data_IF_697611544561
#
_entry.id   IF_697611544561
#
_cell.length_a   1.000
_cell.length_b   1.000
_cell.length_c   1.000
_cell.angle_alpha   90.00
_cell.angle_beta   90.00
_cell.angle_gamma   90.00
#
_symmetry.space_group_name_H-M   'P 1'
#
loop_
_entity.id
_entity.type
_entity.pdbx_description
1 polymer ?
#
# COMPACT_ATOMS: atom_id res chain seq x y z
N UNK A 1 -8.31 -27.44 -10.19
CA UNK A 1 -6.98 -26.69 -9.87
C UNK A 1 -6.54 -26.06 -8.88
N UNK A 2 -5.87 -26.46 -7.98
CA UNK A 2 -6.02 -25.66 -6.50
C UNK A 2 -4.29 -24.69 -6.83
N UNK A 3 -4.61 -23.58 -6.58
CA UNK A 3 -3.43 -22.77 -6.57
C UNK A 3 -2.92 -22.91 -5.79
N UNK A 4 -1.81 -23.36 -5.03
CA UNK A 4 -1.40 -23.50 -3.83
C UNK A 4 -0.26 -21.92 -4.04
N UNK A 5 -0.83 -21.05 -3.30
CA UNK A 5 0.16 -19.98 -3.07
C UNK A 5 1.62 -20.05 -2.68
N UNK A 6 2.79 -19.82 -2.90
CA UNK A 6 3.64 -19.47 -2.13
C UNK A 6 3.94 -18.32 -0.51
N UNK A 7 3.72 -19.13 0.02
CA UNK A 7 4.05 -18.09 1.33
C UNK A 7 5.40 -16.20 1.16
N UNK A 8 4.46 -15.52 0.78
CA UNK A 8 5.35 -14.31 0.84
C UNK A 8 6.06 -13.56 1.51
N UNK A 9 6.28 -12.82 1.66
CA UNK A 9 6.99 -12.09 3.20
C UNK A 9 5.87 -11.38 3.96
N UNK A 10 4.24 -11.69 3.55
CA UNK A 10 3.26 -10.96 4.40
C UNK A 10 2.72 -12.23 4.65
N UNK A 11 3.01 -13.42 4.67
CA UNK A 11 2.63 -14.87 5.21
C UNK A 11 1.90 -14.55 6.53
N UNK A 12 3.33 -13.75 7.74
CA UNK A 12 3.16 -13.23 8.81
C UNK A 12 1.90 -12.67 9.19
N UNK A 13 1.73 -11.85 8.33
CA UNK A 13 0.96 -10.43 8.27
C UNK A 13 -0.19 -10.48 7.35
N UNK A 14 -0.96 -12.09 7.20
CA UNK A 14 -2.55 -12.43 6.50
C UNK A 14 -3.09 -11.31 6.64
N UNK A 15 -3.65 -11.03 5.50
CA UNK A 15 -4.67 -9.86 4.96
C UNK A 15 -5.64 -11.48 4.31
N UNK A 16 -7.08 -10.97 5.10
CA UNK A 16 -8.55 -11.46 5.18
C UNK A 16 -9.68 -10.68 4.44
N UNK A 17 -10.03 -11.12 3.36
CA UNK A 17 -10.95 -9.79 2.73
C UNK A 17 -12.35 -10.86 3.00
N UNK A 18 -13.44 -9.91 3.06
CA UNK A 18 -14.83 -10.37 3.25
C UNK A 18 -15.52 -9.62 1.52
N UNK A 19 -16.94 -10.46 1.38
CA UNK A 19 -17.75 -10.00 0.49
C UNK A 19 -16.60 -9.67 -1.08
N UNK A 20 -15.80 -10.42 -1.42
CA UNK A 20 -14.89 -10.00 -2.31
C UNK A 20 -15.51 -10.11 -3.65
N UNK A 21 -15.95 -8.84 -4.87
CA UNK A 21 -16.14 -9.31 -5.98
C UNK A 21 -15.48 -8.41 -6.64
N UNK A 22 -15.14 -8.45 -8.21
CA UNK A 22 -14.26 -7.65 -9.06
C UNK A 22 -14.35 -8.67 -10.60
N UNK A 23 -12.92 -8.10 -11.19
CA UNK A 23 -12.49 -9.01 -12.52
C UNK A 23 -11.12 -8.54 -12.67
N UNK A 24 -10.68 -9.54 -13.72
CA UNK A 24 -9.12 -9.32 -14.37
C UNK A 24 -9.89 -9.09 -15.63
N UNK A 25 -8.95 -8.17 -16.65
CA UNK A 25 -8.64 -8.29 -17.91
C UNK A 25 -7.24 -8.20 -18.47
N UNK A 26 -7.39 -9.60 -18.62
CA UNK A 26 -6.41 -9.85 -19.62
C UNK A 26 -6.14 -9.78 -21.30
N UNK A 27 -5.36 -8.73 -22.01
CA UNK A 27 -5.22 -8.56 -23.25
C UNK A 27 -4.09 -8.97 -23.69
N UNK A 28 -4.30 -9.91 -24.89
CA UNK A 28 -3.70 -10.34 -25.77
C UNK A 28 -3.24 -9.60 -26.45
N UNK A 29 -3.73 -8.52 -27.45
CA UNK A 29 -3.43 -7.54 -28.09
C UNK A 29 -3.32 -6.27 -27.51
N UNK A 30 -2.61 -6.31 -26.55
CA UNK A 30 -2.06 -5.39 -25.99
C UNK A 30 -1.10 -4.54 -26.52
N UNK A 31 -1.09 -3.41 -27.16
CA UNK A 31 0.45 -2.46 -27.46
C UNK A 31 1.05 -1.50 -26.78
N UNK A 32 2.06 -0.84 -27.00
CA UNK A 32 2.59 0.28 -26.12
C UNK A 32 1.50 1.28 -25.59
N UNK A 33 -0.06 1.62 -25.71
CA UNK A 33 -0.54 2.68 -25.10
C UNK A 33 -1.98 1.69 -24.36
N UNK A 34 -2.15 0.49 -24.42
CA UNK A 34 -3.27 -0.79 -24.09
C UNK A 34 -2.35 -1.52 -22.48
N UNK A 35 -3.07 -1.35 -21.84
CA UNK A 35 -2.54 -2.41 -20.40
C UNK A 35 -2.75 -3.92 -20.99
N UNK A 36 -1.73 -4.62 -20.85
CA UNK A 36 -1.53 -6.00 -21.01
C UNK A 36 -2.72 -6.95 -19.74
N UNK A 37 -2.65 -6.81 -18.54
CA UNK A 37 -3.55 -6.95 -17.40
C UNK A 37 -4.04 -5.38 -16.75
N UNK A 38 -5.42 -5.94 -16.53
CA UNK A 38 -5.98 -4.82 -15.36
C UNK A 38 -6.53 -5.84 -14.68
N UNK A 39 -6.86 -5.24 -13.19
CA UNK A 39 -7.63 -5.96 -12.16
C UNK A 39 -7.93 -4.82 -11.14
N UNK A 40 -9.47 -5.12 -11.12
CA UNK A 40 -10.53 -4.32 -10.12
C UNK A 40 -10.75 -5.17 -9.20
N UNK A 41 -10.96 -5.15 -7.60
CA UNK A 41 -10.95 -5.67 -7.02
C UNK A 41 -12.38 -4.67 -5.59
N UNK A 42 -13.55 -5.18 -5.04
CA UNK A 42 -13.86 -4.88 -4.48
C UNK A 42 -13.94 -5.75 -3.29
N UNK A 43 -13.87 -4.92 -1.90
CA UNK A 43 -13.96 -6.29 -0.63
C UNK A 43 -14.98 -5.33 0.04
N UNK A 44 -15.88 -5.96 0.85
CA UNK A 44 -17.17 -4.94 1.76
C UNK A 44 -16.27 -4.64 3.29
N UNK A 45 -15.13 -5.72 3.60
CA UNK A 45 -14.09 -5.69 4.38
C UNK A 45 -13.08 -6.21 4.32
N UNK A 46 -11.90 -6.00 5.06
CA UNK A 46 -10.78 -6.66 4.99
C UNK A 46 -10.11 -6.64 6.47
N UNK A 47 -9.47 -7.47 6.76
CA UNK A 47 -8.87 -7.90 8.21
C UNK A 47 -7.09 -7.95 8.31
N UNK A 48 -5.98 -7.22 8.68
CA UNK A 48 -4.63 -7.59 8.78
C UNK A 48 -4.34 -8.27 9.90
N UNK A 49 -4.24 -9.60 10.00
CA UNK A 49 -3.23 -10.40 11.92
C UNK A 49 -2.52 -10.00 12.06
N UNK A 50 -2.24 -9.40 13.19
CA UNK A 50 -3.07 -9.43 14.14
C UNK A 50 -3.94 -8.48 15.08
N UNK A 51 -4.36 -7.59 13.81
CA UNK A 51 -4.52 -6.10 14.31
C UNK A 51 -6.00 -6.82 14.58
N UNK A 52 -6.76 -5.99 15.53
CA UNK A 52 -8.23 -5.88 15.96
C UNK A 52 -9.47 -5.53 14.98
N UNK A 53 -8.76 -4.24 14.43
CA UNK A 53 -9.59 -3.22 13.38
C UNK A 53 -9.40 -3.84 12.28
N UNK A 54 -10.44 -3.53 11.58
CA UNK A 54 -11.31 -4.02 10.15
C UNK A 54 -11.33 -2.32 9.33
N UNK A 55 -10.75 -3.28 7.89
CA UNK A 55 -11.01 -2.09 6.90
C UNK A 55 -12.28 -2.24 6.21
N UNK A 56 -12.88 -1.42 5.82
CA UNK A 56 -14.05 -0.93 5.39
C UNK A 56 -13.82 -0.44 3.77
N UNK A 57 -15.10 -0.94 3.16
CA UNK A 57 -14.81 -0.62 1.30
C UNK A 57 -13.24 -0.65 0.91
N UNK A 58 -13.01 -1.50 0.82
CA UNK A 58 -11.63 -2.08 -0.09
C UNK A 58 -12.02 -1.89 -1.01
N UNK A 59 -11.30 -1.30 -2.11
CA UNK A 59 -11.02 -1.04 -3.81
C UNK A 59 -9.61 -1.21 -3.89
N UNK A 60 -9.37 -1.79 -4.95
CA UNK A 60 -8.63 -2.23 -5.23
C UNK A 60 -8.32 -2.18 -6.93
N UNK A 61 -7.26 -1.20 -7.84
CA UNK A 61 -7.35 -0.99 -9.06
C UNK A 61 -5.83 -1.13 -9.19
N UNK A 62 -5.52 -2.09 -10.37
CA UNK A 62 -3.84 -2.20 -10.82
C UNK A 62 -4.24 -2.39 -12.14
N UNK A 63 -3.25 -1.73 -12.68
CA UNK A 63 -2.93 -1.97 -14.69
C UNK A 63 -1.80 -2.11 -14.38
N UNK A 64 -1.29 -2.96 -15.63
CA UNK A 64 0.14 -3.56 -15.80
C UNK A 64 0.20 -2.52 -17.57
N UNK A 65 0.62 -1.61 -17.21
CA UNK A 65 0.59 -1.11 -19.02
C UNK A 65 1.60 -1.54 -20.36
N UNK A 66 1.32 -1.42 -21.26
CA UNK A 66 2.53 -2.40 -22.15
C UNK A 66 1.97 -3.20 -23.08
N UNK A 67 2.85 -3.64 -23.71
CA UNK A 67 2.33 -4.75 -25.02
C UNK A 67 2.50 -6.17 -24.12
N UNK A 68 1.95 -7.03 -24.91
CA UNK A 68 2.11 -8.44 -24.19
C UNK A 68 2.94 -9.24 -24.42
N UNK A 69 4.34 -9.27 -25.09
CA UNK A 69 5.50 -9.55 -25.25
C UNK A 69 6.33 -9.48 -24.17
N UNK A 70 5.94 -8.51 -23.08
CA UNK A 70 6.68 -8.03 -21.93
C UNK A 70 6.06 -8.41 -20.78
N UNK A 71 5.36 -9.37 -20.38
CA UNK A 71 4.18 -9.63 -19.59
C UNK A 71 5.15 -10.61 -18.85
N UNK A 72 6.06 -11.85 -19.71
CA UNK A 72 6.76 -12.55 -19.07
C UNK A 72 7.44 -11.99 -17.85
N UNK A 73 8.31 -10.40 -18.35
CA UNK A 73 8.99 -9.77 -17.82
C UNK A 73 8.75 -9.66 -16.46
N UNK A 74 7.25 -9.01 -16.57
CA UNK A 74 6.42 -8.40 -15.27
C UNK A 74 6.32 -9.76 -14.19
N UNK A 75 5.95 -10.26 -14.67
CA UNK A 75 5.32 -11.86 -13.95
C UNK A 75 7.07 -12.24 -13.06
N UNK A 76 8.33 -12.34 -13.69
CA UNK A 76 9.24 -12.37 -13.37
C UNK A 76 10.05 -11.28 -12.57
N UNK A 77 9.50 -10.14 -12.43
CA UNK A 77 9.80 -8.83 -11.51
C UNK A 77 9.25 -9.20 -10.19
N UNK A 78 7.40 -9.32 -10.33
CA UNK A 78 6.73 -9.68 -9.19
C UNK A 78 7.43 -10.78 -8.35
N UNK A 79 8.06 -11.95 -9.05
CA UNK A 79 8.35 -13.15 -8.29
C UNK A 79 9.41 -13.37 -7.50
N UNK A 80 10.01 -12.90 -7.99
CA UNK A 80 11.07 -12.17 -7.21
C UNK A 80 12.22 -13.72 -6.27
N UNK A 81 10.96 -14.69 -6.28
CA UNK A 81 11.59 -15.45 -5.91
C UNK A 81 10.80 -17.18 -6.02
N UNK A 82 10.42 -17.26 -7.13
CA UNK A 82 9.41 -18.57 -7.41
C UNK A 82 10.03 -19.21 -8.90
N UNK A 83 10.78 -19.96 -9.05
CA UNK A 83 11.51 -21.15 -10.40
C UNK A 83 10.80 -21.11 -11.80
N UNK A 84 11.48 -20.21 -12.02
CA UNK A 84 11.53 -20.62 -13.56
C UNK A 84 9.86 -21.08 -14.51
N UNK A 85 9.35 -20.04 -15.19
CA UNK A 85 8.61 -20.62 -15.81
C UNK A 85 8.80 -21.61 -16.89
N UNK A 86 7.86 -22.68 -17.32
CA UNK A 86 7.54 -24.00 -17.64
C UNK A 86 8.49 -23.46 -19.30
N UNK A 87 9.44 -24.26 -19.73
CA UNK A 87 10.24 -24.04 -20.60
C UNK A 87 9.36 -23.76 -22.04
N UNK A 88 8.28 -23.67 -22.02
CA UNK A 88 7.45 -23.66 -23.19
C UNK A 88 6.94 -22.50 -23.77
N UNK A 89 7.44 -21.40 -22.69
CA UNK A 89 6.96 -20.47 -22.63
C UNK A 89 8.22 -19.08 -23.15
N UNK A 90 9.56 -19.72 -23.25
CA UNK A 90 10.50 -18.57 -23.64
C UNK A 90 10.42 -18.91 -25.06
N UNK A 91 9.70 -17.81 -25.80
CA UNK A 91 10.42 -17.39 -26.51
C UNK A 91 11.52 -16.18 -26.48
N UNK A 92 13.00 -17.27 -26.86
CA UNK A 92 14.58 -16.41 -26.97
C UNK A 92 14.69 -15.35 -26.17
N UNK A 93 14.92 -15.92 -25.01
CA UNK A 93 15.34 -14.32 -24.12
C UNK A 93 16.59 -13.91 -24.50
N UNK A 94 16.76 -12.32 -24.58
CA UNK A 94 17.35 -11.68 -25.15
C UNK A 94 18.75 -11.87 -23.68
N UNK A 95 19.80 -12.31 -24.04
CA UNK A 95 21.17 -13.03 -23.18
C UNK A 95 21.96 -11.22 -22.61
N UNK A 96 20.83 -10.41 -21.81
CA UNK A 96 21.31 -9.03 -21.31
C UNK A 96 20.59 -9.13 -19.53
N UNK A 97 20.89 -10.01 -18.96
CA UNK A 97 20.16 -9.61 -17.23
C UNK A 97 21.08 -8.40 -16.70
N UNK A 98 19.72 -7.49 -16.67
CA UNK A 98 20.35 -5.37 -16.32
C UNK A 98 19.88 -4.58 -16.76
N UNK A 99 18.68 -4.51 -17.69
CA UNK A 99 18.09 -3.28 -18.72
C UNK A 99 17.25 -3.22 -17.87
N UNK A 100 16.30 -2.33 -17.30
CA UNK A 100 14.82 -2.10 -17.15
C UNK A 100 13.67 -2.43 -17.84
N UNK A 101 12.68 -2.63 -17.96
CA UNK A 101 11.74 -2.89 -18.64
C UNK A 101 11.48 -1.95 -19.89
N UNK A 102 11.45 -2.44 -21.16
CA UNK A 102 11.65 -0.87 -21.85
C UNK A 102 10.30 0.10 -21.87
N UNK A 103 9.34 -0.06 -20.82
CA UNK A 103 8.45 0.63 -20.43
C UNK A 103 8.73 0.88 -19.01
N UNK A 104 8.03 2.01 -18.82
CA UNK A 104 7.93 2.76 -17.25
C UNK A 104 6.64 3.81 -17.26
N UNK A 105 5.72 3.52 -16.16
CA UNK A 105 5.65 3.11 -14.76
C UNK A 105 5.28 1.27 -15.77
N UNK A 106 5.79 0.05 -15.31
CA UNK A 106 5.45 -0.83 -15.37
C UNK A 106 4.72 -1.79 -14.68
N UNK A 107 4.13 -0.79 -13.98
CA UNK A 107 2.67 -1.05 -12.90
C UNK A 107 2.37 -0.01 -12.29
N UNK A 108 1.16 0.37 -12.88
CA UNK A 108 0.02 1.62 -12.28
C UNK A 108 -1.04 1.23 -11.49
N UNK A 109 -0.90 1.63 -9.97
CA UNK A 109 -1.98 1.47 -9.12
C UNK A 109 -2.73 2.83 -9.41
N UNK A 110 -3.97 2.46 -9.72
CA UNK A 110 -4.63 3.46 -9.93
C UNK A 110 -5.18 3.89 -8.90
N UNK A 111 -5.59 3.35 -8.24
CA UNK A 111 -6.08 3.20 -6.41
C UNK A 111 -6.30 1.92 -6.10
N UNK A 112 -5.61 2.25 -4.51
CA UNK A 112 -5.69 1.23 -3.34
C UNK A 112 -6.71 1.52 -2.11
N UNK A 113 -7.59 1.43 -2.06
CA UNK A 113 -8.91 2.66 -1.12
C UNK A 113 -9.42 1.16 -0.16
N UNK A 114 -9.10 2.20 1.03
CA UNK A 114 -9.86 1.79 2.71
C UNK A 114 -10.31 2.79 3.81
N UNK A 115 -11.58 2.30 4.25
CA UNK A 115 -11.84 3.38 4.99
C UNK A 115 -11.58 2.11 6.62
N UNK A 116 -11.28 2.76 7.02
CA UNK A 116 -10.48 3.25 8.93
C UNK A 116 -11.34 3.85 9.95
N UNK A 117 -12.46 3.45 10.32
CA UNK A 117 -13.31 4.49 11.82
C UNK A 117 -13.40 5.91 11.01
N UNK A 118 -14.09 5.84 10.05
CA UNK A 118 -14.29 6.78 9.43
C UNK A 118 -13.27 7.38 8.31
N UNK A 119 -11.65 7.39 8.59
CA UNK A 119 -11.21 7.67 7.75
C UNK A 119 -11.26 7.17 6.38
N UNK A 120 -10.70 7.66 5.29
CA UNK A 120 -10.86 6.86 4.18
C UNK A 120 -9.26 7.54 3.62
N UNK A 121 -8.67 6.05 3.46
CA UNK A 121 -7.32 6.32 2.74
C UNK A 121 -7.56 5.26 1.48
N UNK A 122 -6.65 6.72 0.18
CA UNK A 122 -6.56 6.46 -1.05
C UNK A 122 -5.00 6.20 -1.67
N UNK A 123 -4.56 5.25 -1.89
CA UNK A 123 -2.82 4.87 -2.19
C UNK A 123 -3.15 5.10 -3.54
N UNK A 124 -2.41 5.83 -4.49
CA UNK A 124 -1.75 5.50 -6.14
C UNK A 124 -0.50 5.71 -6.22
N UNK A 125 0.15 5.17 -7.00
CA UNK A 125 1.42 5.02 -7.60
C UNK A 125 1.65 4.45 -8.85
N UNK A 126 2.89 5.03 -9.14
CA UNK A 126 3.91 4.58 -10.14
C UNK A 126 5.10 4.02 -10.43
N UNK A 127 4.98 2.34 -10.64
CA UNK A 127 5.91 1.76 -10.20
C UNK A 127 6.85 1.26 -11.28
N UNK A 128 7.74 1.00 -11.45
CA UNK A 128 8.61 0.36 -11.59
C UNK A 128 9.72 -1.46 -10.46
N UNK A 129 8.86 -2.06 -11.33
CA UNK A 129 9.59 -3.51 -11.15
C UNK A 129 10.89 -3.28 -11.81
N UNK A 130 12.08 -3.57 -10.48
CA UNK A 130 13.42 -3.89 -11.71
C UNK A 130 13.52 -5.25 -11.42
N UNK A 131 14.59 -5.88 -11.85
CA UNK A 131 14.82 -7.34 -12.29
C UNK A 131 15.79 -7.74 -10.98
N UNK A 132 16.21 -6.99 -10.52
CA UNK A 132 17.11 -7.19 -8.98
C UNK A 132 15.94 -6.97 -8.00
N UNK A 133 14.83 -7.20 -8.08
CA UNK A 133 13.83 -6.73 -6.98
C UNK A 133 13.40 -5.80 -6.12
N UNK A 134 12.00 -5.74 -5.35
CA UNK A 134 11.42 -4.57 -5.06
C UNK A 134 10.71 -4.05 -6.06
N UNK A 135 9.99 -2.84 -5.33
CA UNK A 135 9.49 -1.69 -6.64
C UNK A 135 9.69 -0.18 -5.84
N UNK A 136 10.16 0.42 -7.43
CA UNK A 136 10.58 1.58 -6.97
C UNK A 136 9.43 2.77 -7.85
N UNK A 137 9.55 3.74 -7.34
CA UNK A 137 8.58 5.00 -8.31
C UNK A 137 7.81 6.14 -7.62
N UNK A 138 7.01 6.64 -7.75
CA UNK A 138 6.27 7.84 -6.96
C UNK A 138 5.03 7.13 -6.98
N UNK A 139 4.48 7.42 -5.56
CA UNK A 139 2.86 7.18 -5.14
C UNK A 139 2.79 8.21 -3.95
N UNK A 140 1.25 8.58 -4.03
CA UNK A 140 0.63 9.12 -3.32
C UNK A 140 -0.33 8.56 -2.26
N UNK A 141 -0.36 9.17 -1.27
CA UNK A 141 -1.52 9.06 0.05
C UNK A 141 -2.55 10.21 -0.62
N UNK A 142 -3.78 9.91 -0.22
CA UNK A 142 -5.02 10.81 0.03
C UNK A 142 -5.96 10.45 1.26
N UNK A 143 -5.87 11.30 2.43
CA UNK A 143 -6.55 10.92 3.47
C UNK A 143 -7.85 12.01 3.39
N UNK A 144 -8.67 11.39 3.38
CA UNK A 144 -10.05 11.87 3.53
C UNK A 144 -10.60 11.74 4.96
N UNK A 145 -11.56 12.71 5.61
CA UNK A 145 -11.95 13.10 7.02
C UNK A 145 -10.30 13.00 8.09
N UNK A 146 -9.08 13.38 8.02
CA UNK A 146 -8.34 13.11 8.44
C UNK A 146 -8.51 14.16 9.79
N UNK A 147 -9.18 15.06 9.89
CA UNK A 147 -9.45 16.15 10.96
C UNK A 147 -10.22 15.22 12.36
N UNK A 148 -11.11 14.75 11.78
CA UNK A 148 -11.82 13.61 12.70
C UNK A 148 -10.98 12.71 13.36
N UNK A 149 -10.10 11.99 12.35
CA UNK A 149 -8.93 11.21 13.74
C UNK A 149 -8.16 12.04 14.93
N UNK A 150 -7.95 12.78 13.80
CA UNK A 150 -7.13 13.91 14.73
C UNK A 150 -7.74 14.74 15.93
N UNK A 151 -8.81 14.84 16.00
CA UNK A 151 -9.98 15.23 16.59
C UNK A 151 -9.92 13.86 18.03
N UNK A 152 -10.09 12.87 17.71
CA UNK A 152 -10.30 11.95 18.34
C UNK A 152 -9.29 11.18 19.15
N UNK A 153 -7.59 11.29 18.15
CA UNK A 153 -6.84 11.27 18.83
C UNK A 153 -6.15 12.26 20.04
N UNK A 154 -6.43 13.60 19.92
CA UNK A 154 -6.27 14.77 20.43
C UNK A 154 -7.13 14.75 22.12
N UNK A 155 -8.25 13.99 21.62
CA UNK A 155 -9.78 14.12 23.01
C UNK A 155 -9.15 13.24 23.70
N UNK A 156 -8.19 11.46 22.93
CA UNK A 156 -8.06 10.38 23.56
C UNK A 156 -6.74 10.76 23.89
N UNK A 157 -5.93 12.14 23.97
CA UNK A 157 -4.95 12.24 24.62
C UNK A 157 -3.60 11.84 24.72
N UNK A 158 -3.83 10.97 22.73
CA UNK A 158 -2.29 10.13 22.75
C UNK A 158 -1.43 10.95 22.01
N UNK A 159 -2.02 12.50 21.55
CA UNK A 159 -1.24 13.20 21.04
C UNK A 159 -0.56 13.89 21.84
N UNK A 160 0.86 13.95 21.62
CA UNK A 160 1.38 14.86 22.41
C UNK A 160 1.64 16.63 22.16
N UNK A 161 1.49 17.83 23.08
CA UNK A 161 0.94 18.88 22.46
C UNK A 161 1.95 19.18 21.54
N UNK A 162 3.19 19.01 21.05
CA UNK A 162 4.38 19.17 20.00
C UNK A 162 3.59 18.71 18.84
N UNK A 163 2.78 17.33 19.15
CA UNK A 163 2.34 16.76 17.67
C UNK A 163 0.83 17.03 17.26
N UNK A 164 0.20 17.57 18.51
CA UNK A 164 -0.92 17.97 18.04
C UNK A 164 -0.54 19.52 17.61
N UNK A 165 0.03 20.44 17.88
CA UNK A 165 0.59 21.60 17.72
C UNK A 165 0.93 21.43 16.12
N UNK A 166 1.75 20.74 15.40
CA UNK A 166 1.95 20.36 14.56
C UNK A 166 1.01 20.02 13.21
N UNK A 167 -0.54 19.23 13.88
CA UNK A 167 -1.38 18.67 13.14
C UNK A 167 -1.92 20.19 12.88
N UNK A 168 -2.27 20.85 14.01
CA UNK A 168 -2.99 22.12 13.64
C UNK A 168 -2.16 23.06 12.71
N UNK A 169 -0.94 23.25 12.52
CA UNK A 169 -0.60 24.00 11.05
C UNK A 169 -0.76 23.35 9.70
N UNK A 170 -0.93 21.71 10.20
CA UNK A 170 -0.85 21.27 8.35
C UNK A 170 -2.52 21.45 8.04
N UNK A 171 -3.58 21.02 8.89
CA UNK A 171 -4.76 21.57 9.00
C UNK A 171 -4.79 23.13 8.54
N UNK A 172 -4.31 23.87 9.35
CA UNK A 172 -4.31 25.65 8.31
C UNK A 172 -3.85 25.72 6.95
N UNK A 173 -2.76 24.92 6.66
CA UNK A 173 -2.52 24.96 5.53
C UNK A 173 -3.22 24.46 4.26
N UNK A 174 -3.64 23.19 4.78
CA UNK A 174 -4.88 22.18 3.83
C UNK A 174 -5.73 23.24 3.81
N UNK A 175 -5.98 24.03 4.82
CA UNK A 175 -7.62 24.89 4.33
C UNK A 175 -7.03 26.57 3.64
N UNK A 176 -6.15 26.96 3.69
CA UNK A 176 -5.24 27.82 2.87
C UNK A 176 -5.68 27.59 1.48
N UNK A 177 -4.89 26.47 1.21
CA UNK A 177 -4.81 25.70 -0.50
C UNK A 177 -5.85 25.48 -0.92
N UNK A 178 -6.87 24.79 -0.41
CA UNK A 178 -7.72 24.28 -0.53
C UNK A 178 -9.41 24.55 -0.70
N UNK A 179 -9.11 25.77 -0.01
CA UNK A 179 -10.48 26.74 0.95
C UNK A 179 -11.16 26.33 1.44
N UNK A 180 -11.07 24.78 2.16
CA UNK A 180 -12.07 23.89 2.86
C UNK A 180 -11.14 23.74 3.91
N UNK A 181 -11.80 23.56 5.19
CA UNK A 181 -10.84 22.92 6.30
C UNK A 181 -11.04 21.37 5.87
N UNK A 182 -12.33 20.78 5.62
CA UNK A 182 -12.39 18.85 5.16
C UNK A 182 -11.46 18.34 4.35
N UNK A 183 -10.88 19.33 3.70
CA UNK A 183 -10.14 18.96 2.12
C UNK A 183 -8.94 18.02 2.43
N UNK A 184 -8.99 17.02 1.52
CA UNK A 184 -8.16 15.74 1.53
C UNK A 184 -6.61 16.02 1.70
N UNK A 185 -6.18 15.54 2.43
CA UNK A 185 -4.53 15.41 3.01
C UNK A 185 -4.01 14.94 2.12
N UNK A 186 -3.04 15.19 0.98
CA UNK A 186 -2.19 14.55 0.11
C UNK A 186 -0.73 14.51 0.93
N UNK A 187 -0.33 13.01 0.84
CA UNK A 187 1.02 13.25 1.05
C UNK A 187 1.86 12.13 -0.46
N UNK A 188 2.68 13.00 -0.43
CA UNK A 188 3.75 12.32 -1.28
C UNK A 188 4.73 10.91 -0.58
N UNK A 189 4.85 9.59 -1.09
CA UNK A 189 5.42 8.60 -0.33
C UNK A 189 6.33 8.20 -1.67
N UNK A 190 7.53 8.73 -2.13
CA UNK A 190 8.34 8.06 -2.47
C UNK A 190 8.46 6.03 -2.10
N UNK A 191 8.68 5.24 -3.27
CA UNK A 191 8.73 4.00 -2.97
C UNK A 191 10.49 3.71 -4.02
N UNK A 192 10.65 3.47 -2.13
CA UNK A 192 12.63 2.72 -2.93
C UNK A 192 12.52 1.58 -2.27
N UNK A 193 13.07 0.88 -3.30
CA UNK A 193 13.42 -0.82 -2.93
C UNK A 193 12.18 -1.84 -1.75
N UNK A 194 11.23 -1.40 -2.54
CA UNK A 194 9.86 -1.90 -2.36
C UNK A 194 9.32 -1.49 -1.18
N UNK A 195 10.33 -0.30 -0.38
CA UNK A 195 9.49 0.41 0.96
C UNK A 195 9.31 1.73 0.55
N UNK A 196 7.70 2.07 1.10
CA UNK A 196 7.13 3.69 1.10
C UNK A 196 8.47 4.26 2.12
N UNK A 197 8.60 5.36 1.67
CA UNK A 197 9.23 6.72 2.39
C UNK A 197 8.38 7.83 2.48
N UNK A 198 8.41 8.25 3.82
CA UNK A 198 7.80 10.02 4.51
C UNK A 198 9.19 10.21 4.81
N UNK A 199 9.62 11.04 4.46
CA UNK A 199 10.26 12.36 4.60
C UNK A 199 11.77 11.99 5.16
N UNK A 200 12.22 11.07 5.13
CA UNK A 200 13.49 10.46 5.79
C UNK A 200 13.10 8.74 6.33
N UNK A 201 11.85 8.98 6.55
CA UNK A 201 11.47 7.87 7.77
C UNK A 201 10.81 6.58 6.76
N UNK A 202 11.25 5.35 6.90
CA UNK A 202 10.27 4.34 6.27
C UNK A 202 8.96 3.87 6.54
N UNK A 203 8.11 3.46 5.94
CA UNK A 203 6.84 3.12 6.47
C UNK A 203 6.86 2.14 7.89
N UNK A 204 8.19 0.81 7.38
CA UNK A 204 8.37 0.02 8.50
C UNK A 204 8.75 0.58 9.62
N UNK A 205 9.53 1.54 9.59
CA UNK A 205 10.04 2.45 10.99
C UNK A 205 8.49 2.81 11.68
N UNK A 206 7.56 3.53 10.54
CA UNK A 206 6.55 4.02 11.35
C UNK A 206 5.41 2.90 12.11
N UNK A 207 5.70 1.78 11.29
CA UNK A 207 4.64 0.49 11.62
C UNK A 207 5.68 -0.04 13.21
N UNK A 208 7.25 0.16 13.34
CA UNK A 208 7.45 -0.42 14.22
C UNK A 208 7.25 0.59 15.54
N UNK A 209 7.06 1.84 15.39
CA UNK A 209 6.50 2.89 16.48
C UNK A 209 5.31 2.80 16.73
N UNK A 210 4.45 2.58 15.79
CA UNK A 210 2.95 2.15 16.29
C UNK A 210 2.75 0.60 17.09
N UNK A 211 3.60 -0.27 16.53
CA UNK A 211 3.39 -1.35 17.55
C UNK A 211 4.34 -1.24 18.93
N UNK A 212 5.01 -0.41 18.75
CA UNK A 212 5.65 0.19 20.58
C UNK A 212 4.62 0.88 20.83
N UNK A 213 3.89 1.30 20.27
CA UNK A 213 2.83 2.38 21.00
C UNK A 213 1.60 1.73 21.98
N UNK A 214 1.39 0.62 21.18
CA UNK A 214 0.40 -0.27 21.43
C UNK A 214 0.81 -1.62 22.24
N UNK A 215 1.96 -1.70 22.35
CA UNK A 215 2.58 -2.34 23.20
C UNK A 215 2.61 -1.98 24.97
N UNK A 216 2.79 -0.48 24.81
CA UNK A 216 2.76 0.47 26.10
C UNK A 216 1.80 0.69 26.87
N UNK A 217 0.67 0.44 25.71
CA UNK A 217 -0.66 0.23 26.36
C UNK A 217 -0.96 -0.65 27.56
N UNK A 218 -0.26 -1.50 27.29
CA UNK A 218 -0.75 -3.05 27.76
C UNK A 218 0.18 -2.93 29.48
N UNK A 219 0.80 -1.98 29.59
CA UNK A 219 1.51 -2.05 31.02
C UNK A 219 1.48 -1.17 31.83
N UNK A 220 0.19 -0.14 31.83
CA UNK A 220 0.09 0.29 32.88
C UNK A 220 -1.49 0.41 33.75
N UNK A 221 -1.49 -0.99 33.76
CA UNK A 221 -2.45 -1.77 34.75
C UNK A 221 -2.03 -2.60 35.73
N UNK A 222 -0.77 -2.56 35.55
CA UNK A 222 -0.38 -3.67 37.10
C UNK A 222 0.83 -2.74 38.05
N UNK A 223 0.19 -1.51 38.48
CA UNK A 223 0.79 -1.46 39.73
C UNK A 223 -0.34 -0.32 41.16
N UNK A 224 -1.04 -0.99 41.38
CA UNK A 224 -1.90 -0.46 42.65
C UNK A 224 -0.66 -0.55 43.52
N UNK A 225 0.01 -0.08 44.65
CA UNK A 225 0.22 -0.14 46.04
C UNK A 225 -0.83 -0.24 47.27
N UNK A 226 -0.91 -1.84 47.67
CA UNK A 226 -1.35 -2.32 48.39
C UNK A 226 -0.39 -1.61 49.78
N UNK A 227 -1.11 -0.76 50.62
CA UNK A 227 -0.69 -0.12 52.29
C UNK A 227 -1.59 -1.20 52.97
N UNK A 228 -0.47 -1.89 53.65
CA UNK A 228 -1.34 -2.19 55.21
C UNK A 228 -0.37 -1.37 56.04
#
# INVERSE_FOLDING_TARGET
MRVAGEEGQMAEHPVTARDVAGYGVWNMQADPQASVLAVSLHARQALVTPWPDRFENVDIALAVPGPVRNAGLFWQALAGSVGRPPSSLVAQSPSKVGSPLPFEPNLLVQHVAAQWRGLKAVWSAKLVLPAEGGAAGESWLSLTNWRLLVNDLTRDSLLSPEQAAFLNRVSEHVEQKQGTPDGPLMVPLPVREGQLQLGGFSVDMLYGLARKAMDGQGEEKTSLPVRH
#
